data_IF_491029410071
#
_entry.id   IF_491029410071
#
_cell.length_a   1.000
_cell.length_b   1.000
_cell.length_c   1.000
_cell.angle_alpha   90.00
_cell.angle_beta   90.00
_cell.angle_gamma   90.00
#
_symmetry.space_group_name_H-M   'P 1'
#
loop_
_entity.id
_entity.type
_entity.pdbx_description
1 polymer ?
#
# COMPACT_ATOMS: atom_id res chain seq x y z
N UNK A 1 -9.02 37.30 -5.48
CA UNK A 1 -8.92 37.42 -6.59
C UNK A 1 -9.59 35.67 -7.09
N UNK A 2 -9.27 35.36 -8.58
CA UNK A 2 -10.53 34.38 -9.04
C UNK A 2 -9.04 33.34 -8.82
N UNK A 3 -9.47 32.20 -8.24
CA UNK A 3 -8.90 30.45 -7.85
C UNK A 3 -8.35 30.06 -9.21
N UNK A 4 -7.31 29.64 -9.43
CA UNK A 4 -6.93 29.20 -10.19
C UNK A 4 -7.15 27.70 -10.78
N UNK A 5 -7.92 27.35 -11.07
CA UNK A 5 -8.84 25.62 -11.65
C UNK A 5 -7.55 24.81 -12.23
N UNK A 6 -7.08 23.80 -11.80
CA UNK A 6 -6.50 22.19 -12.33
C UNK A 6 -7.52 21.32 -11.81
N UNK A 7 -7.44 20.81 -13.37
CA UNK A 7 -7.63 19.09 -13.47
C UNK A 7 -6.88 17.80 -13.57
N UNK A 8 -7.51 17.29 -12.64
CA UNK A 8 -6.80 16.01 -11.82
C UNK A 8 -6.91 15.05 -12.44
N UNK A 9 -6.48 13.93 -13.08
CA UNK A 9 -7.04 12.58 -12.93
C UNK A 9 -7.01 12.11 -11.97
N UNK A 10 -7.98 11.07 -11.76
CA UNK A 10 -8.14 9.99 -10.88
C UNK A 10 -8.39 8.69 -11.24
N UNK A 11 -7.68 8.10 -11.71
CA UNK A 11 -7.32 6.07 -12.45
C UNK A 11 -7.59 5.33 -11.70
N UNK A 12 -8.89 5.06 -11.30
CA UNK A 12 -8.61 3.76 -9.75
C UNK A 12 -9.43 2.60 -9.96
N UNK A 13 -9.36 1.66 -10.21
CA UNK A 13 -9.96 -0.15 -10.40
C UNK A 13 -11.06 0.29 -9.86
N UNK A 14 -12.06 0.89 -9.39
CA UNK A 14 -13.42 0.90 -8.74
C UNK A 14 -14.45 -0.71 -9.02
N UNK A 15 -14.26 -1.18 -10.09
CA UNK A 15 -14.92 -2.95 -10.43
C UNK A 15 -13.41 -3.62 -10.29
N UNK A 16 -13.64 -4.87 -10.60
CA UNK A 16 -12.68 -5.93 -10.60
C UNK A 16 -12.22 -6.81 -9.14
N UNK A 17 -11.27 -7.61 -9.25
CA UNK A 17 -10.96 -8.09 -8.39
C UNK A 17 -10.48 -7.91 -6.68
N UNK A 18 -9.96 -6.53 -7.12
CA UNK A 18 -9.26 -5.60 -5.70
C UNK A 18 -10.10 -4.26 -5.42
N UNK A 19 -11.10 -4.17 -6.28
CA UNK A 19 -12.42 -2.82 -6.27
C UNK A 19 -12.41 -2.67 -5.22
N UNK A 20 -12.74 -3.43 -3.51
CA UNK A 20 -12.89 -3.16 -2.58
C UNK A 20 -11.42 -1.76 -1.94
N UNK A 21 -10.39 -2.50 -1.93
CA UNK A 21 -9.35 -1.23 -1.90
C UNK A 21 -9.75 -0.06 -2.67
N UNK A 22 -9.80 -0.26 -4.32
CA UNK A 22 -9.52 0.52 -4.71
C UNK A 22 -10.91 1.38 -4.97
N UNK A 23 -11.66 1.40 -4.12
CA UNK A 23 -12.95 2.31 -4.13
C UNK A 23 -12.58 3.03 -2.56
N UNK A 24 -11.85 2.52 -1.16
CA UNK A 24 -10.85 3.49 -0.41
C UNK A 24 -9.96 3.92 -0.73
N UNK A 25 -9.39 4.03 -1.54
CA UNK A 25 -8.45 4.65 -2.52
C UNK A 25 -9.31 5.99 -3.06
N UNK A 26 -10.17 5.58 -3.70
CA UNK A 26 -11.10 6.84 -4.60
C UNK A 26 -11.82 7.86 -3.54
N UNK A 27 -12.12 7.29 -2.50
CA UNK A 27 -12.75 7.96 -1.05
C UNK A 27 -11.28 8.87 -0.37
N UNK A 28 -10.32 8.22 -0.24
CA UNK A 28 -9.16 8.82 0.35
C UNK A 28 -9.07 10.36 -0.80
N UNK A 29 -8.47 9.54 -1.83
CA UNK A 29 -8.44 11.13 -3.02
C UNK A 29 -9.78 12.39 -3.04
N UNK A 30 -11.09 11.64 -3.12
CA UNK A 30 -11.80 12.68 -3.40
C UNK A 30 -11.94 13.51 -1.72
N UNK A 31 -11.89 12.90 -0.52
CA UNK A 31 -11.88 13.66 0.40
C UNK A 31 -10.59 14.92 0.62
N UNK A 32 -9.37 14.53 -0.32
CA UNK A 32 -8.54 15.58 -0.10
C UNK A 32 -9.23 16.45 -1.31
N UNK A 33 -9.72 16.21 -2.28
CA UNK A 33 -10.31 17.00 -2.92
C UNK A 33 -11.03 18.33 -2.39
N UNK A 34 -12.09 17.58 -1.38
CA UNK A 34 -13.12 18.68 -0.96
C UNK A 34 -12.47 19.37 -0.02
N UNK A 35 -11.28 18.84 0.87
CA UNK A 35 -10.91 20.00 1.65
C UNK A 35 -10.10 20.75 1.08
N UNK A 36 -9.52 20.76 0.01
CA UNK A 36 -8.71 21.93 -0.71
C UNK A 36 -9.40 22.95 -1.25
N UNK A 37 -10.61 21.89 -1.64
CA UNK A 37 -11.37 22.84 -2.36
C UNK A 37 -12.50 24.18 -1.60
N UNK A 38 -12.81 23.45 -0.51
CA UNK A 38 -13.13 23.79 0.95
C UNK A 38 -12.50 24.98 1.68
N UNK A 39 -10.98 25.04 1.35
CA UNK A 39 -10.10 25.67 2.08
C UNK A 39 -10.00 26.97 1.60
N UNK A 40 -9.29 28.09 1.57
CA UNK A 40 -9.00 29.25 1.18
C UNK A 40 -7.72 29.56 0.21
N UNK A 41 -7.30 28.46 -0.39
CA UNK A 41 -6.17 28.43 -0.75
C UNK A 41 -6.25 29.24 -2.55
N UNK A 42 -5.33 29.41 -2.53
CA UNK A 42 -5.33 30.57 -4.18
C UNK A 42 -5.84 29.46 -5.44
N UNK A 43 -6.26 27.79 -5.66
CA UNK A 43 -6.78 26.60 -6.19
C UNK A 43 -7.65 26.43 -6.31
N UNK A 44 -8.19 25.62 -7.04
CA UNK A 44 -9.20 24.43 -6.87
C UNK A 44 -8.75 23.23 -7.98
N UNK A 45 -9.21 21.92 -7.15
CA UNK A 45 -9.24 21.00 -7.74
C UNK A 45 -10.18 20.31 -8.48
N UNK A 46 -10.09 20.41 -10.06
CA UNK A 46 -11.26 19.28 -10.36
C UNK A 46 -11.10 17.89 -11.08
N UNK A 47 -11.60 17.08 -10.05
CA UNK A 47 -10.96 15.72 -10.06
C UNK A 47 -12.25 15.03 -11.32
N UNK A 48 -10.81 14.59 -12.19
CA UNK A 48 -11.67 13.42 -13.79
C UNK A 48 -11.45 12.21 -13.23
N UNK A 49 -12.66 11.31 -12.36
CA UNK A 49 -12.78 9.96 -12.54
C UNK A 49 -12.69 9.17 -13.58
N UNK A 50 -11.67 8.12 -13.48
CA UNK A 50 -12.13 7.27 -14.63
C UNK A 50 -11.72 5.79 -13.97
N UNK A 51 -12.74 5.09 -14.27
CA UNK A 51 -12.40 3.27 -13.41
C UNK A 51 -11.64 2.30 -14.84
N UNK A 52 -10.55 2.19 -14.35
CA UNK A 52 -9.71 0.86 -15.72
C UNK A 52 -9.87 -0.42 -15.56
N UNK A 53 -11.15 -0.58 -14.24
CA UNK A 53 -11.51 -1.95 -13.81
C UNK A 53 -11.37 -3.38 -14.14
N UNK A 54 -9.91 -3.06 -13.63
CA UNK A 54 -8.78 -4.32 -12.89
C UNK A 54 -7.79 -4.63 -14.56
N UNK A 55 -8.17 -3.79 -15.39
CA UNK A 55 -7.42 -4.17 -16.92
C UNK A 55 -6.41 -3.27 -17.54
N UNK A 56 -5.18 -3.71 -17.42
CA UNK A 56 -4.22 -3.11 -18.00
C UNK A 56 -4.11 -2.37 -19.24
N UNK A 57 -5.08 -2.70 -20.23
CA UNK A 57 -4.83 -2.14 -21.51
C UNK A 57 -5.99 -0.64 -21.71
N UNK A 58 -7.41 -0.90 -20.57
CA UNK A 58 -8.15 0.47 -20.35
C UNK A 58 -6.98 0.78 -19.28
N UNK A 59 -6.09 0.55 -18.11
CA UNK A 59 -5.21 1.91 -17.84
C UNK A 59 -4.40 2.63 -19.08
N UNK A 60 -3.41 1.44 -19.89
CA UNK A 60 -2.80 2.51 -20.67
C UNK A 60 -3.95 3.59 -21.50
N UNK A 61 -5.22 3.26 -22.07
CA UNK A 61 -5.87 3.99 -22.77
C UNK A 61 -6.49 4.86 -22.33
N UNK A 62 -6.91 5.05 -21.18
CA UNK A 62 -7.78 5.74 -19.72
C UNK A 62 -6.36 7.23 -19.81
N UNK A 63 -4.98 6.74 -19.46
CA UNK A 63 -3.90 7.59 -19.47
C UNK A 63 -3.44 7.97 -20.70
N UNK A 64 -3.58 7.63 -21.63
CA UNK A 64 -3.56 8.61 -23.34
C UNK A 64 -4.94 9.53 -23.08
N UNK A 65 -5.93 8.88 -22.93
CA UNK A 65 -6.87 9.99 -23.13
C UNK A 65 -7.27 11.16 -22.07
N UNK A 66 -6.39 11.38 -20.77
CA UNK A 66 -6.59 11.99 -20.04
C UNK A 66 -5.77 12.67 -20.30
N UNK A 67 -4.07 12.02 -20.61
CA UNK A 67 -2.97 12.84 -21.03
C UNK A 67 -3.03 14.00 -22.20
N UNK A 68 -3.60 13.26 -23.26
CA UNK A 68 -4.38 14.39 -24.80
C UNK A 68 -5.40 14.97 -24.18
N UNK A 69 -5.90 15.22 -23.26
CA UNK A 69 -7.20 15.84 -23.12
C UNK A 69 -6.48 16.80 -22.06
N UNK A 70 -5.02 16.90 -21.86
CA UNK A 70 -4.58 18.35 -21.18
C UNK A 70 -4.45 18.23 -19.50
N UNK A 71 -4.48 17.03 -19.04
CA UNK A 71 -4.58 16.88 -17.99
C UNK A 71 -2.72 15.95 -17.50
N UNK A 72 -2.45 17.02 -16.72
CA UNK A 72 -0.69 16.49 -16.34
C UNK A 72 -0.43 16.01 -15.02
N UNK A 73 -1.59 16.09 -14.38
CA UNK A 73 -1.34 15.02 -12.97
C UNK A 73 -2.32 14.34 -12.87
N UNK A 74 -2.38 12.79 -12.55
CA UNK A 74 -2.78 11.79 -12.50
C UNK A 74 -2.91 10.80 -11.02
N UNK A 75 -3.49 10.97 -10.19
CA UNK A 75 -3.58 9.76 -8.90
C UNK A 75 -3.71 8.93 -9.37
N UNK A 76 -3.07 7.42 -9.02
CA UNK A 76 -4.11 6.53 -9.26
C UNK A 76 -2.82 5.22 -9.23
N UNK A 77 -3.15 4.64 -10.36
CA UNK A 77 -2.76 3.16 -10.36
C UNK A 77 -2.84 2.17 -8.79
N UNK A 78 -2.81 1.09 -8.74
CA UNK A 78 -2.89 0.16 -7.58
C UNK A 78 -1.45 -1.05 -7.67
N UNK A 79 -2.11 -2.08 -8.62
CA UNK A 79 -1.30 -2.99 -9.15
C UNK A 79 0.20 -2.32 -9.48
N UNK A 80 1.41 -3.10 -9.18
CA UNK A 80 2.36 -2.65 -9.70
C UNK A 80 3.08 -3.14 -11.49
N UNK A 81 2.08 -3.81 -12.44
CA UNK A 81 1.50 -3.91 -13.42
C UNK A 81 0.92 -2.66 -14.31
N UNK A 82 0.52 -2.48 -13.72
CA UNK A 82 -0.97 -1.06 -14.18
C UNK A 82 0.21 -0.13 -13.97
N UNK A 83 1.00 0.28 -12.88
CA UNK A 83 2.04 1.26 -13.14
C UNK A 83 2.48 1.56 -14.04
N UNK A 84 3.57 -0.03 -14.01
CA UNK A 84 4.41 -0.11 -15.20
C UNK A 84 3.88 -0.14 -16.45
N UNK A 85 2.84 -0.36 -16.83
CA UNK A 85 1.82 -0.39 -18.12
C UNK A 85 2.07 1.47 -18.78
N UNK A 86 2.25 2.37 -17.70
CA UNK A 86 1.14 4.00 -17.74
C UNK A 86 2.44 4.55 -17.64
N UNK A 87 3.84 4.22 -16.68
CA UNK A 87 4.73 5.44 -16.62
C UNK A 87 4.81 5.56 -18.81
N UNK A 88 5.29 4.69 -19.47
CA UNK A 88 5.81 4.97 -20.47
C UNK A 88 4.75 6.18 -21.34
N UNK A 89 3.40 6.05 -20.97
CA UNK A 89 2.59 7.29 -21.18
C UNK A 89 3.27 8.61 -19.98
N UNK A 90 2.95 8.44 -19.16
CA UNK A 90 3.18 9.49 -18.51
C UNK A 90 5.16 10.75 -19.14
N UNK A 91 5.97 9.85 -19.34
CA UNK A 91 7.00 10.27 -19.63
C UNK A 91 6.73 10.87 -20.88
N UNK A 92 6.05 10.52 -22.02
CA UNK A 92 5.80 10.59 -23.71
C UNK A 92 5.12 12.08 -23.45
N UNK A 93 4.33 12.24 -22.16
CA UNK A 93 3.56 13.74 -22.44
C UNK A 93 3.89 14.53 -21.15
N UNK A 94 4.89 14.31 -20.65
CA UNK A 94 5.75 15.31 -19.70
C UNK A 94 4.01 15.20 -18.21
N UNK A 95 3.78 14.32 -18.16
CA UNK A 95 2.62 13.84 -17.04
C UNK A 95 3.60 13.59 -15.97
N UNK A 96 2.84 13.76 -14.41
CA UNK A 96 3.42 13.07 -13.73
C UNK A 96 2.20 11.92 -13.17
N UNK A 97 2.51 10.88 -12.88
CA UNK A 97 1.63 10.00 -11.73
C UNK A 97 1.86 9.86 -10.77
N UNK A 98 1.07 10.30 -9.60
CA UNK A 98 1.07 10.08 -8.27
C UNK A 98 0.85 8.81 -7.69
N UNK A 99 1.44 7.77 -7.15
CA UNK A 99 1.16 6.72 -7.42
C UNK A 99 0.91 6.18 -5.19
N UNK A 100 -0.46 5.73 -5.59
CA UNK A 100 -0.78 6.19 -3.90
C UNK A 100 -0.66 4.74 -3.16
N UNK A 101 0.35 3.84 -3.78
CA UNK A 101 -0.04 2.31 -3.45
C UNK A 101 1.64 1.87 -3.12
N UNK A 102 1.55 0.86 -2.27
CA UNK A 102 2.68 0.36 -1.62
C UNK A 102 3.45 -0.62 -2.90
N UNK A 103 4.60 -0.81 -3.03
CA UNK A 103 4.81 -2.00 -4.14
C UNK A 103 6.38 -1.91 -3.82
N UNK A 104 6.79 -3.49 -4.90
CA UNK A 104 8.61 -4.37 -5.10
C UNK A 104 9.39 -3.13 -4.77
N UNK A 105 9.62 -1.96 -5.15
CA UNK A 105 11.10 -1.46 -5.41
C UNK A 105 11.74 -1.42 -6.48
N UNK A 106 12.89 -1.02 -7.48
CA UNK A 106 13.93 -1.16 -7.71
C UNK A 106 13.48 -0.45 -9.40
N UNK A 107 12.79 0.48 -9.05
CA UNK A 107 11.93 1.60 -9.88
C UNK A 107 12.74 3.09 -9.61
N UNK A 108 12.83 4.10 -10.19
CA UNK A 108 12.94 5.33 -10.14
C UNK A 108 12.36 6.17 -11.19
N UNK A 109 11.46 6.66 -11.90
CA UNK A 109 10.88 7.77 -12.55
C UNK A 109 10.93 9.22 -12.37
N UNK A 110 11.41 9.94 -13.39
CA UNK A 110 10.77 11.38 -13.26
C UNK A 110 9.62 12.12 -13.02
N UNK A 111 8.92 11.07 -13.44
CA UNK A 111 7.15 11.34 -13.73
C UNK A 111 6.41 10.70 -13.22
N UNK A 112 6.80 9.97 -12.11
CA UNK A 112 6.05 9.38 -10.56
C UNK A 112 6.59 10.28 -9.51
N UNK A 113 5.63 10.28 -8.74
CA UNK A 113 5.47 10.63 -7.08
C UNK A 113 4.73 9.77 -6.29
N UNK A 114 5.84 8.82 -5.34
CA UNK A 114 5.58 7.92 -4.88
C UNK A 114 5.10 7.96 -3.15
N UNK A 115 3.88 7.75 -3.05
CA UNK A 115 3.13 8.28 -1.88
C UNK A 115 2.55 6.81 -1.17
N UNK A 116 3.16 5.47 -1.52
CA UNK A 116 2.95 4.48 -0.51
C UNK A 116 4.35 3.83 -0.28
N UNK A 117 4.61 2.75 0.25
CA UNK A 117 5.79 1.87 1.19
C UNK A 117 6.90 1.50 -0.13
N UNK A 118 8.25 1.58 -0.06
CA UNK A 118 8.97 1.22 -0.84
C UNK A 118 9.32 0.03 0.11
N UNK A 119 10.28 -1.40 -0.38
CA UNK A 119 10.83 -2.85 0.25
C UNK A 119 11.20 -2.22 1.66
N UNK A 120 12.01 -1.14 2.02
CA UNK A 120 12.54 -1.29 3.19
C UNK A 120 11.65 -0.91 4.17
N UNK A 121 10.46 -0.14 3.63
CA UNK A 121 9.39 0.35 4.47
C UNK A 121 8.29 -0.41 4.86
N UNK A 122 8.12 -1.50 4.27
CA UNK A 122 7.29 -2.75 5.13
C UNK A 122 7.86 -4.04 4.70
N UNK A 123 8.34 -4.54 3.74
CA UNK A 123 8.94 -6.12 3.45
C UNK A 123 9.80 -6.27 4.94
N UNK A 124 10.57 -5.45 4.78
CA UNK A 124 11.78 -5.91 5.58
C UNK A 124 11.69 -5.57 7.63
N UNK A 125 11.30 -4.57 7.48
CA UNK A 125 10.29 -4.55 8.67
C UNK A 125 9.75 -6.07 9.18
N UNK A 126 9.16 -6.41 8.47
CA UNK A 126 8.03 -7.48 8.59
C UNK A 126 8.98 -8.90 8.43
N UNK A 127 9.88 -8.79 7.88
CA UNK A 127 10.87 -10.10 8.21
C UNK A 127 11.58 -10.04 9.30
N UNK A 128 11.40 -8.75 9.89
CA UNK A 128 12.66 -8.92 11.32
C UNK A 128 11.53 -9.44 12.10
N UNK A 129 10.04 -8.49 12.40
CA UNK A 129 9.58 -9.02 13.27
C UNK A 129 9.46 -10.92 13.24
N UNK A 130 8.71 -11.48 12.35
CA UNK A 130 8.58 -13.00 11.60
C UNK A 130 10.07 -13.88 12.40
N UNK A 131 11.27 -13.16 11.60
CA UNK A 131 12.39 -13.87 12.07
C UNK A 131 12.43 -13.73 13.66
N UNK A 132 12.52 -12.70 14.18
CA UNK A 132 12.56 -12.64 15.51
C UNK A 132 11.44 -12.89 16.93
N UNK A 133 10.12 -12.87 16.49
CA UNK A 133 8.92 -13.36 16.96
C UNK A 133 7.89 -14.36 16.90
N UNK A 134 8.14 -14.66 15.51
CA UNK A 134 7.64 -16.21 15.40
C UNK A 134 7.90 -17.23 15.20
N UNK A 135 9.11 -17.29 14.07
CA UNK A 135 9.81 -18.52 13.67
C UNK A 135 10.57 -17.91 12.69
N UNK A 136 10.95 -19.05 11.96
CA UNK A 136 12.00 -19.06 10.81
C UNK A 136 12.03 -19.56 9.66
N UNK A 137 10.87 -20.31 9.71
CA UNK A 137 10.02 -21.45 7.95
C UNK A 137 9.09 -20.79 7.79
N UNK A 138 9.24 -20.17 6.53
CA UNK A 138 8.13 -19.78 6.21
C UNK A 138 7.69 -19.79 4.93
N UNK A 139 6.42 -20.41 4.64
CA UNK A 139 5.50 -20.83 3.69
C UNK A 139 4.93 -19.13 2.65
N UNK A 140 5.65 -19.05 1.14
CA UNK A 140 5.11 -18.07 0.88
C UNK A 140 3.71 -18.78 -0.45
N UNK A 141 2.96 -17.74 -0.37
CA UNK A 141 1.77 -17.46 -1.40
C UNK A 141 1.31 -16.54 -2.14
N UNK A 142 1.31 -16.61 -3.34
CA UNK A 142 0.88 -14.99 -3.78
C UNK A 142 0.24 -14.66 -5.35
N UNK A 143 -0.15 -13.69 -5.36
CA UNK A 143 -0.83 -13.56 -6.97
C UNK A 143 -0.12 -13.75 -7.99
N UNK A 144 -0.06 -14.34 -9.42
CA UNK A 144 0.83 -14.24 -10.18
C UNK A 144 1.28 -13.23 -11.30
N UNK A 145 1.98 -12.20 -10.69
CA UNK A 145 2.61 -11.23 -11.04
C UNK A 145 3.08 -10.78 -10.36
N UNK A 146 4.20 -9.41 -10.72
CA UNK A 146 5.36 -9.11 -10.37
C UNK A 146 5.57 -8.18 -8.92
N UNK A 147 4.61 -8.05 -8.69
CA UNK A 147 4.28 -7.93 -6.95
C UNK A 147 4.49 -8.55 -5.98
N UNK A 148 4.36 -9.78 -6.38
CA UNK A 148 4.18 -11.45 -5.70
C UNK A 148 5.38 -11.89 -5.72
N UNK A 149 5.93 -12.00 -7.08
CA UNK A 149 7.50 -12.35 -7.09
C UNK A 149 8.58 -11.77 -6.85
N UNK A 150 8.52 -10.47 -7.06
CA UNK A 150 9.62 -9.34 -6.59
C UNK A 150 9.56 -9.54 -5.07
N UNK A 151 8.36 -9.45 -4.16
CA UNK A 151 8.14 -9.49 -2.98
C UNK A 151 8.30 -10.71 -2.44
N UNK A 152 8.15 -11.37 -3.28
CA UNK A 152 8.40 -13.26 -2.08
C UNK A 152 10.04 -13.16 -2.83
N UNK A 153 10.77 -12.26 -3.47
CA UNK A 153 12.50 -12.88 -3.89
C UNK A 153 12.51 -11.80 -2.75
N UNK A 154 12.75 -10.80 -2.44
CA UNK A 154 12.96 -10.01 -1.46
C UNK A 154 12.76 -10.51 -0.06
N UNK A 155 11.67 -11.14 0.17
CA UNK A 155 11.30 -11.65 1.39
C UNK A 155 11.95 -12.94 1.87
N UNK A 156 12.62 -13.99 0.73
CA UNK A 156 13.35 -14.79 0.94
C UNK A 156 15.13 -14.64 1.01
N UNK A 157 15.30 -13.81 0.09
CA UNK A 157 16.83 -13.02 0.33
C UNK A 157 16.90 -12.80 2.29
N UNK A 158 15.76 -11.55 2.66
CA UNK A 158 16.08 -11.16 3.39
C UNK A 158 15.84 -12.03 4.69
N UNK A 159 14.82 -13.03 4.87
CA UNK A 159 14.47 -14.28 5.75
C UNK A 159 15.56 -15.37 6.15
N UNK A 160 16.48 -15.57 4.36
CA UNK A 160 17.34 -16.40 4.74
C UNK A 160 18.81 -15.58 5.26
N UNK A 161 19.16 -14.10 5.27
CA UNK A 161 19.89 -13.54 5.54
C UNK A 161 19.95 -13.19 6.98
N UNK A 162 18.69 -13.53 7.70
CA UNK A 162 18.29 -14.10 9.68
C UNK A 162 18.22 -15.92 9.80
N UNK A 163 18.73 -15.99 8.76
CA UNK A 163 19.11 -17.56 9.40
C UNK A 163 17.90 -18.62 8.94
N UNK A 164 16.49 -17.74 8.08
CA UNK A 164 15.12 -18.65 8.24
C UNK A 164 15.33 -19.35 6.60
N UNK A 165 14.53 -19.66 6.22
CA UNK A 165 13.76 -20.69 5.01
C UNK A 165 12.70 -20.72 4.59
N UNK A 166 12.50 -20.64 3.11
CA UNK A 166 11.33 -20.19 2.54
C UNK A 166 11.14 -22.17 1.91
N UNK A 167 9.95 -22.89 2.70
CA UNK A 167 9.78 -24.17 2.30
C UNK A 167 9.44 -24.72 1.07
N UNK A 168 8.00 -23.78 0.68
CA UNK A 168 7.21 -23.52 -0.62
C UNK A 168 6.97 -22.53 -0.73
N UNK A 169 6.74 -21.91 -2.45
CA UNK A 169 6.57 -20.68 -2.97
C UNK A 169 5.22 -21.48 -3.97
N UNK A 170 4.22 -20.73 -3.78
CA UNK A 170 2.87 -21.29 -4.61
C UNK A 170 2.46 -19.82 -4.87
N UNK A 171 1.75 -20.14 -6.20
CA UNK A 171 1.10 -18.67 -7.12
C UNK A 171 -0.04 -18.82 -7.76
N UNK A 172 -1.11 -18.13 -7.79
CA UNK A 172 -2.59 -18.40 -8.22
C UNK A 172 -2.54 -17.03 -9.35
N UNK A 173 -3.81 -17.18 -10.33
CA UNK A 173 -3.75 -15.95 -10.83
C UNK A 173 -4.85 -15.02 -10.34
N UNK A 174 -4.44 -13.81 -10.27
CA UNK A 174 -5.15 -12.90 -9.77
C UNK A 174 -6.92 -12.94 -9.86
N UNK A 175 -7.54 -13.32 -9.03
CA UNK A 175 -9.11 -13.32 -8.59
C UNK A 175 -9.51 -15.16 -8.57
N UNK A 176 -8.15 -15.60 -8.93
CA UNK A 176 -8.48 -17.27 -8.80
C UNK A 176 -8.78 -17.44 -7.10
N UNK A 177 -9.50 -18.39 -7.07
CA UNK A 177 -10.14 -18.61 -5.67
C UNK A 177 -9.87 -20.09 -5.13
N UNK A 178 -9.13 -20.83 -6.29
CA UNK A 178 -9.11 -22.66 -5.99
C UNK A 178 -8.17 -22.81 -5.28
N UNK A 179 -7.89 -22.43 -4.20
CA UNK A 179 -6.81 -22.38 -2.70
C UNK A 179 -6.62 -23.60 -2.14
N UNK A 180 -7.42 -24.80 -2.40
CA UNK A 180 -7.35 -26.27 -1.58
C UNK A 180 -5.90 -26.77 -1.63
N UNK A 181 -5.49 -26.72 -2.69
CA UNK A 181 -3.92 -27.07 -3.24
C UNK A 181 -3.11 -26.83 -2.43
N UNK A 182 -2.48 -25.60 -2.61
CA UNK A 182 -1.79 -25.48 -1.24
C UNK A 182 -2.40 -25.19 -0.34
N UNK A 183 -3.27 -24.91 0.57
CA UNK A 183 -3.59 -24.76 1.93
C UNK A 183 -3.50 -26.40 2.42
N UNK A 184 -3.42 -27.34 2.01
CA UNK A 184 -3.24 -28.84 1.65
C UNK A 184 -1.69 -28.78 2.49
N UNK A 185 -0.61 -28.16 0.71
CA UNK A 185 0.09 -28.01 1.56
C UNK A 185 1.06 -27.31 2.08
N UNK A 186 0.62 -26.78 2.91
CA UNK A 186 0.92 -25.53 3.96
C UNK A 186 0.64 -26.69 5.23
N UNK A 187 -0.57 -27.08 5.51
CA UNK A 187 -0.78 -27.76 6.49
C UNK A 187 -0.07 -29.52 6.85
N UNK A 188 0.62 -29.52 5.58
CA UNK A 188 1.26 -30.92 5.34
C UNK A 188 2.97 -30.20 5.83
N UNK A 189 3.59 -29.68 5.34
CA UNK A 189 4.73 -28.67 5.40
C UNK A 189 4.79 -27.82 6.91
N UNK A 190 3.68 -27.54 7.74
CA UNK A 190 3.99 -26.73 8.78
C UNK A 190 5.12 -25.94 8.71
N UNK A 191 5.03 -24.92 8.50
CA UNK A 191 5.89 -23.73 8.55
C UNK A 191 5.32 -22.97 9.77
N UNK A 192 6.31 -21.96 10.13
CA UNK A 192 6.07 -21.09 11.32
C UNK A 192 5.08 -20.28 11.31
N UNK A 193 4.90 -19.77 9.64
CA UNK A 193 4.01 -18.34 9.32
C UNK A 193 3.91 -18.73 7.83
N UNK A 194 2.45 -18.22 7.56
CA UNK A 194 2.57 -18.17 6.28
C UNK A 194 2.65 -16.23 5.93
N UNK A 195 4.08 -16.66 4.28
CA UNK A 195 3.77 -15.01 3.65
C UNK A 195 3.06 -15.04 2.41
N UNK A 196 1.67 -14.20 3.14
CA UNK A 196 0.73 -13.91 1.96
C UNK A 196 1.10 -12.54 1.45
N UNK A 197 0.78 -12.60 -0.22
CA UNK A 197 0.84 -11.96 -1.17
C UNK A 197 0.16 -11.90 -2.45
N UNK A 198 -1.10 -12.52 -1.99
CA UNK A 198 -2.39 -12.55 -2.77
C UNK A 198 -3.07 -11.38 -2.72
N UNK A 199 -3.36 -11.20 -3.39
CA UNK A 199 -4.66 -9.97 -3.50
C UNK A 199 -5.86 -10.11 -3.93
N UNK A 200 -7.33 -9.17 -3.27
CA UNK A 200 -8.27 -9.16 -3.67
C UNK A 200 -9.23 -10.55 -3.26
N UNK A 201 -10.20 -10.76 -4.41
CA UNK A 201 -10.77 -11.90 -3.85
C UNK A 201 -10.07 -13.23 -3.72
N UNK A 202 -9.04 -13.34 -4.39
CA UNK A 202 -7.90 -14.44 -4.23
C UNK A 202 -7.39 -14.67 -2.71
N UNK A 203 -7.65 -13.57 -2.21
CA UNK A 203 -6.77 -13.25 -0.92
C UNK A 203 -7.66 -13.73 0.13
N UNK A 204 -9.17 -13.14 0.00
CA UNK A 204 -10.19 -13.72 0.82
C UNK A 204 -10.83 -15.37 0.65
N UNK A 205 -10.48 -15.81 -0.31
CA UNK A 205 -11.21 -17.03 -0.57
C UNK A 205 -9.82 -17.87 -0.08
N UNK A 206 -8.85 -17.41 0.27
CA UNK A 206 -7.76 -18.31 0.88
C UNK A 206 -7.90 -17.84 2.59
N UNK A 207 -7.86 -16.91 2.97
CA UNK A 207 -7.77 -16.93 4.51
C UNK A 207 -8.83 -17.71 5.24
N UNK A 208 -10.22 -17.62 4.26
CA UNK A 208 -11.14 -18.19 4.60
C UNK A 208 -11.35 -19.84 5.13
N UNK A 209 -10.38 -20.20 3.79
CA UNK A 209 -10.75 -21.71 3.48
C UNK A 209 -9.14 -22.26 3.97
N UNK A 210 -8.92 -21.75 4.26
CA UNK A 210 -7.21 -22.13 5.45
C UNK A 210 -7.54 -21.82 6.85
N UNK A 211 -8.30 -20.77 7.14
CA UNK A 211 -9.07 -21.13 8.67
C UNK A 211 -10.02 -22.12 8.91
N UNK A 212 -10.89 -22.32 8.03
CA UNK A 212 -11.75 -23.50 8.65
C UNK A 212 -10.80 -25.03 7.92
N UNK A 213 -9.62 -25.30 6.91
CA UNK A 213 -9.17 -26.07 6.91
C UNK A 213 -8.16 -26.45 8.20
N UNK A 214 -8.04 -25.79 8.90
CA UNK A 214 -7.19 -25.63 10.00
C UNK A 214 -7.74 -26.28 11.23
N UNK A 215 -9.09 -25.62 11.73
CA UNK A 215 -10.38 -25.37 12.49
C UNK A 215 -10.48 -27.44 11.98
N UNK A 216 -10.67 -27.28 11.07
CA UNK A 216 -11.05 -28.83 10.83
C UNK A 216 -10.34 -29.92 11.28
N UNK A 217 -8.93 -29.49 11.42
CA UNK A 217 -8.13 -30.69 11.65
C UNK A 217 -7.58 -30.10 13.39
N UNK A 218 -8.36 -29.17 14.40
CA UNK A 218 -8.11 -29.21 15.39
C UNK A 218 -6.52 -28.11 15.56
N UNK A 219 -6.12 -27.41 14.81
CA UNK A 219 -5.17 -26.25 14.52
C UNK A 219 -5.84 -24.77 14.84
N UNK A 220 -5.07 -24.37 16.04
CA UNK A 220 -5.44 -22.57 16.22
C UNK A 220 -4.41 -21.87 14.90
N UNK A 221 -5.49 -21.85 13.83
CA UNK A 221 -4.11 -21.17 13.00
C UNK A 221 -3.59 -19.56 13.41
N UNK A 222 -4.41 -19.09 13.93
CA UNK A 222 -3.52 -17.58 14.31
C UNK A 222 -2.61 -18.16 15.29
N UNK A 223 -2.45 -18.58 16.20
CA UNK A 223 -1.73 -19.28 17.19
C UNK A 223 -0.36 -20.25 16.79
N UNK A 224 -0.31 -21.23 15.95
CA UNK A 224 0.56 -21.88 15.42
C UNK A 224 0.67 -21.82 13.95
N UNK A 225 -0.33 -21.13 13.04
CA UNK A 225 0.28 -21.15 11.67
C UNK A 225 -0.52 -19.39 11.03
N UNK A 226 -0.05 -17.98 11.99
CA UNK A 226 0.05 -17.04 11.89
C UNK A 226 0.35 -16.59 9.92
N UNK A 227 -0.76 -15.86 9.07
CA UNK A 227 -0.52 -15.23 8.15
C UNK A 227 0.18 -14.12 8.45
N UNK A 228 1.09 -13.92 7.49
CA UNK A 228 1.59 -12.28 7.35
C UNK A 228 1.66 -11.63 6.37
N UNK A 229 1.34 -10.47 6.02
CA UNK A 229 0.94 -9.43 4.94
C UNK A 229 2.04 -8.23 4.42
N UNK A 230 2.21 -8.06 3.39
CA UNK A 230 2.30 -6.31 3.14
C UNK A 230 0.83 -6.00 2.48
N UNK A 231 -0.06 -6.48 2.01
CA UNK A 231 -1.01 -5.98 1.13
C UNK A 231 -2.24 -5.57 2.26
N UNK A 232 -2.53 -7.02 3.29
CA UNK A 232 -3.83 -7.03 3.95
C UNK A 232 -4.48 -5.71 4.59
N UNK A 233 -5.04 -5.51 4.74
CA UNK A 233 -5.80 -3.68 4.68
C UNK A 233 -7.38 -3.87 5.37
N UNK A 234 -6.98 -3.04 6.11
CA UNK A 234 -8.95 -2.69 6.80
C UNK A 234 -9.86 -2.77 6.11
N UNK A 235 -10.36 -2.78 4.65
CA UNK A 235 -10.77 -2.50 3.79
C UNK A 235 -11.56 -4.06 3.53
N UNK A 236 -10.61 -4.65 3.36
CA UNK A 236 -10.21 -6.23 3.16
C UNK A 236 -10.85 -7.61 4.37
N UNK A 237 -10.64 -6.98 6.01
CA UNK A 237 -11.26 -7.59 6.56
C UNK A 237 -12.72 -8.06 6.96
N UNK A 238 -13.63 -7.05 6.59
CA UNK A 238 -15.30 -7.66 6.45
C UNK A 238 -15.11 -8.69 5.51
N UNK A 239 -14.38 -8.71 4.38
CA UNK A 239 -14.44 -9.55 3.33
C UNK A 239 -14.24 -10.69 3.47
N UNK A 240 -13.11 -10.73 4.18
CA UNK A 240 -12.86 -12.16 4.99
C UNK A 240 -13.88 -12.69 5.62
N UNK A 241 -14.68 -12.16 6.44
CA UNK A 241 -15.43 -12.07 7.28
C UNK A 241 -15.38 -12.64 8.66
N UNK A 242 -16.16 -12.96 9.84
CA UNK A 242 -16.04 -12.84 11.43
C UNK A 242 -15.42 -14.01 11.72
N UNK A 243 -15.08 -15.13 10.85
CA UNK A 243 -14.71 -16.61 11.10
C UNK A 243 -13.35 -16.92 10.98
N UNK A 244 -12.62 -15.93 10.02
CA UNK A 244 -11.19 -15.63 9.55
C UNK A 244 -10.53 -14.36 9.72
N UNK A 245 -11.34 -13.16 10.50
CA UNK A 245 -10.87 -11.70 9.82
C UNK A 245 -9.44 -11.59 11.13
N UNK A 246 -9.63 -12.23 12.05
CA UNK A 246 -8.65 -11.95 13.49
C UNK A 246 -7.26 -13.10 13.40
N UNK A 247 -6.12 -12.23 13.86
CA UNK A 247 -4.90 -12.82 14.05
C UNK A 247 -3.99 -12.69 13.37
N UNK A 248 -4.18 -12.45 12.03
CA UNK A 248 -3.08 -12.01 10.90
C UNK A 248 -2.38 -10.71 11.16
N UNK A 249 -1.14 -11.00 10.75
CA UNK A 249 -0.08 -9.66 10.92
C UNK A 249 0.09 -8.65 9.52
N UNK A 250 -0.28 -7.80 9.43
CA UNK A 250 0.13 -6.69 8.75
C UNK A 250 1.09 -5.88 8.88
N UNK A 251 2.13 -5.87 7.95
CA UNK A 251 2.98 -4.72 7.75
C UNK A 251 2.60 -3.75 6.91
N UNK A 252 2.53 -2.23 7.39
CA UNK A 252 1.78 -0.96 6.82
C UNK A 252 2.77 0.39 7.46
N UNK A 253 2.32 1.68 6.79
CA UNK A 253 2.47 2.80 6.98
C UNK A 253 1.57 3.01 7.95
N UNK A 254 0.60 2.70 7.96
CA UNK A 254 -0.83 3.70 8.70
C UNK A 254 -1.41 2.67 8.85
N UNK A 255 -2.58 2.48 10.31
CA UNK A 255 -3.60 2.13 10.59
C UNK A 255 -4.89 2.57 10.92
N UNK A 256 -6.28 2.66 10.93
CA UNK A 256 -6.97 3.61 11.20
C UNK A 256 -6.91 3.56 12.59
N UNK A 257 -6.10 2.66 13.20
CA UNK A 257 -6.42 2.46 15.04
C UNK A 257 -5.70 3.45 15.20
N UNK A 258 -4.94 4.58 14.68
CA UNK A 258 -3.64 5.40 15.02
C UNK A 258 -4.06 6.16 15.97
N UNK A 259 -3.69 6.72 17.46
CA UNK A 259 -4.18 7.56 18.40
C UNK A 259 -3.65 8.66 18.21
N UNK A 260 -3.81 9.62 16.73
CA UNK A 260 -3.02 10.80 16.82
C UNK A 260 -4.73 11.77 16.49
N UNK A 261 -3.89 13.26 16.88
CA UNK A 261 -5.27 13.95 16.40
C UNK A 261 -6.05 13.91 14.97
N UNK A 262 -4.52 13.89 13.99
CA UNK A 262 -4.39 14.34 12.64
C UNK A 262 -5.55 12.87 12.23
N UNK A 263 -5.12 11.56 12.82
CA UNK A 263 -5.74 10.40 12.28
C UNK A 263 -7.55 10.60 12.83
N UNK A 264 -7.60 11.00 14.32
CA UNK A 264 -8.93 10.98 14.47
C UNK A 264 -9.83 12.16 13.41
N UNK A 265 -8.90 13.15 13.13
CA UNK A 265 -10.21 13.98 12.34
C UNK A 265 -9.96 13.28 10.57
N UNK A 266 -8.83 12.83 10.11
CA UNK A 266 -9.41 11.90 9.46
C UNK A 266 -10.27 11.01 9.25
N UNK A 267 -9.94 9.99 9.81
CA UNK A 267 -11.15 9.03 9.95
C UNK A 267 -12.58 9.54 10.06
N UNK A 268 -12.42 10.65 10.99
CA UNK A 268 -14.03 10.77 11.08
C UNK A 268 -14.58 11.45 9.87
N UNK A 269 -13.55 12.67 9.15
CA UNK A 269 -14.01 12.91 7.88
C UNK A 269 -14.25 12.00 6.74
N UNK A 270 -13.23 11.13 6.83
CA UNK A 270 -13.66 9.79 5.46
C UNK A 270 -14.85 9.31 6.12
N UNK A 271 -15.43 8.69 7.28
CA UNK A 271 -16.67 8.16 7.71
C UNK A 271 -17.99 8.86 7.86
N UNK A 272 -17.90 10.25 7.66
CA UNK A 272 -18.78 10.94 7.35
C UNK A 272 -19.19 11.21 5.94
N UNK A 273 -18.42 11.16 4.96
CA UNK A 273 -18.11 11.47 3.66
C UNK A 273 -18.72 10.38 3.17
N UNK A 274 -18.21 9.19 3.54
CA UNK A 274 -18.34 7.84 2.63
C UNK A 274 -18.91 7.43 3.58
N UNK A 275 -20.47 7.01 4.28
CA UNK A 275 -20.81 6.06 5.08
C UNK A 275 -21.26 5.13 4.63
N UNK A 276 -21.80 4.91 3.50
CA UNK A 276 -22.05 3.34 2.76
C UNK A 276 -20.27 3.04 2.49
N UNK A 277 -19.06 3.59 1.93
CA UNK A 277 -18.21 3.23 1.59
C UNK A 277 -17.37 2.35 2.66
N UNK A 278 -15.77 1.35 1.85
CA UNK A 278 -15.39 0.48 2.22
C UNK A 278 -14.84 1.45 3.45
N UNK A 279 -14.37 1.42 4.88
CA UNK A 279 -13.55 1.73 5.53
C UNK A 279 -11.94 2.04 4.63
N UNK A 280 -11.46 3.18 5.45
CA UNK A 280 -9.99 3.57 5.16
C UNK A 280 -8.78 2.87 5.49
N UNK A 281 -8.00 3.09 4.99
CA UNK A 281 -6.77 2.10 4.84
C UNK A 281 -5.54 3.19 4.38
N UNK A 282 -4.32 2.12 4.47
CA UNK A 282 -2.93 3.20 4.05
C UNK A 282 -3.53 2.81 2.84
N UNK A 283 -3.89 3.09 1.77
CA UNK A 283 -3.73 3.25 0.22
C UNK A 283 -4.51 4.17 0.22
N UNK A 284 -5.70 4.20 0.86
CA UNK A 284 -6.72 5.41 1.30
C UNK A 284 -5.98 6.69 1.42
N UNK A 285 -5.00 6.28 2.93
CA UNK A 285 -4.91 7.80 3.02
C UNK A 285 -3.56 8.05 1.89
N UNK A 286 -2.42 7.01 1.83
CA UNK A 286 -1.66 7.33 0.43
C UNK A 286 -2.22 8.03 -0.27
N UNK A 287 -3.62 8.26 -0.84
CA UNK A 287 -4.17 8.61 -2.15
C UNK A 287 -4.47 10.16 -1.57
N UNK A 288 -4.92 10.39 -0.29
CA UNK A 288 -5.28 11.32 0.66
C UNK A 288 -3.93 12.13 0.50
N UNK A 289 -3.14 11.62 1.06
CA UNK A 289 -1.65 12.76 1.09
C UNK A 289 -1.02 12.86 -0.60
N UNK A 290 -1.20 11.66 -1.68
CA UNK A 290 -0.77 12.48 -2.85
C UNK A 290 -1.38 13.60 -3.31
N UNK A 291 -2.96 13.98 -2.99
CA UNK A 291 -3.70 15.07 -3.38
C UNK A 291 -3.33 16.16 -2.32
N UNK A 292 -2.90 15.78 -1.34
CA UNK A 292 -2.91 16.90 -0.22
C UNK A 292 -1.70 17.53 -0.74
N UNK A 293 -0.44 17.01 -0.93
CA UNK A 293 0.83 17.20 -1.57
C UNK A 293 0.78 17.58 -2.93
N UNK A 294 0.13 17.44 -4.07
CA UNK A 294 -0.27 17.62 -5.41
C UNK A 294 -0.80 19.08 -4.73
N UNK A 295 -1.43 19.51 -4.59
CA UNK A 295 -2.30 21.05 -4.11
C UNK A 295 -1.53 21.66 -3.58
N UNK A 296 -0.90 21.21 -2.12
CA UNK A 296 0.70 22.41 -1.90
C UNK A 296 1.40 22.88 -2.57
N UNK A 297 2.21 21.88 -4.01
CA UNK A 297 2.67 21.93 -4.49
C UNK A 297 2.59 22.68 -5.64
N UNK A 298 1.02 22.65 -5.88
CA UNK A 298 0.51 23.37 -7.18
C UNK A 298 0.95 24.46 -6.94
N UNK A 299 -0.04 24.85 -5.72
CA UNK A 299 -0.24 26.14 -4.73
C UNK A 299 1.16 26.94 -5.16
N UNK A 300 2.48 26.65 -4.40
CA UNK A 300 3.77 26.95 -4.63
C UNK A 300 4.32 27.04 -6.40
N UNK A 301 3.71 25.99 -7.11
CA UNK A 301 4.57 26.64 -8.85
C UNK A 301 3.55 27.47 -9.52
N UNK A 302 2.31 27.43 -9.20
CA UNK A 302 1.57 28.61 -9.56
C UNK A 302 1.04 28.07 -11.28
N UNK A 303 1.30 26.53 -11.51
CA UNK A 303 1.71 26.21 -12.59
C UNK A 303 1.37 24.74 -12.51
N UNK A 304 0.60 23.80 -13.56
CA UNK A 304 0.52 22.32 -13.46
C UNK A 304 1.44 21.68 -14.29
N UNK A 305 2.53 22.29 -14.83
CA UNK A 305 3.72 22.17 -15.52
C UNK A 305 4.42 20.53 -14.17
N UNK A 306 4.60 19.63 -14.98
CA UNK A 306 5.30 18.26 -14.52
C UNK A 306 6.72 18.61 -13.73
N UNK A 307 7.40 19.32 -14.47
CA UNK A 307 9.16 19.68 -13.38
C UNK A 307 8.90 20.55 -12.86
N UNK A 308 8.07 21.37 -12.80
CA UNK A 308 8.02 22.55 -11.81
C UNK A 308 7.43 21.84 -10.65
N UNK A 309 6.15 21.81 -10.62
CA UNK A 309 5.39 20.72 -9.65
C UNK A 309 6.38 19.68 -8.93
N UNK A 310 6.95 18.76 -9.77
CA UNK A 310 8.22 17.78 -8.81
C UNK A 310 9.11 18.27 -8.11
N UNK A 311 9.71 19.59 -8.85
CA UNK A 311 10.66 20.79 -8.03
C UNK A 311 10.27 20.63 -6.59
N UNK A 312 8.81 21.42 -6.76
CA UNK A 312 7.95 21.98 -5.83
C UNK A 312 7.40 20.91 -4.42
N UNK A 313 7.52 19.95 -5.17
CA UNK A 313 6.60 18.64 -4.05
C UNK A 313 7.91 18.54 -3.23
N UNK A 314 9.30 18.47 -3.51
CA UNK A 314 10.13 18.06 -2.83
C UNK A 314 10.53 19.10 -1.45
N UNK A 315 10.01 20.08 -1.65
CA UNK A 315 9.96 20.76 -0.42
C UNK A 315 9.04 21.22 0.53
N UNK A 316 7.51 20.05 0.55
CA UNK A 316 6.69 19.94 0.84
C UNK A 316 7.13 18.97 2.51
N UNK A 317 6.26 19.32 3.05
CA UNK A 317 6.17 18.55 4.48
C UNK A 317 4.21 18.41 5.03
N UNK A 318 3.81 17.46 5.01
CA UNK A 318 2.17 16.84 5.70
C UNK A 318 2.34 16.52 7.06
N UNK A 319 1.64 17.22 7.85
CA UNK A 319 1.23 16.33 8.98
C UNK A 319 -0.07 15.57 8.57
N UNK A 320 0.65 14.25 8.30
CA UNK A 320 -1.00 13.29 7.75
C UNK A 320 -0.98 12.51 8.78
N UNK A 321 -2.24 11.74 8.72
CA UNK A 321 -2.50 10.48 9.77
C UNK A 321 -1.52 9.46 10.02
N UNK A 322 -0.90 9.42 9.15
CA UNK A 322 0.64 8.01 9.52
C UNK A 322 1.47 9.07 10.67
N UNK A 323 1.58 10.10 10.39
CA UNK A 323 2.15 11.06 10.97
C UNK A 323 3.30 12.08 10.09
N UNK A 324 4.56 12.48 10.09
CA UNK A 324 5.13 13.58 8.93
C UNK A 324 5.58 12.63 8.32
N UNK A 325 4.87 13.12 7.05
CA UNK A 325 5.70 12.41 5.41
C UNK A 325 6.06 13.98 4.81
N UNK A 326 7.15 13.16 3.79
CA UNK A 326 7.50 14.18 3.23
C UNK A 326 8.28 13.44 1.90
N UNK A 327 8.35 14.02 0.42
CA UNK A 327 8.79 13.80 -0.67
C UNK A 327 10.45 13.50 -0.16
N UNK A 328 11.35 12.45 -0.69
CA UNK A 328 12.25 12.93 -1.07
C UNK A 328 12.84 12.87 -2.20
N UNK A 329 13.94 13.86 -2.42
CA UNK A 329 14.19 14.93 -3.46
C UNK A 329 15.15 14.22 -4.55
N UNK A 330 15.91 12.86 -4.48
CA UNK A 330 16.68 12.09 -5.00
C UNK A 330 15.74 10.83 -5.80
N UNK A 331 14.92 10.13 -5.07
CA UNK A 331 13.62 8.84 -5.89
C UNK A 331 12.35 9.36 -5.70
N UNK A 332 11.90 10.51 -4.99
CA UNK A 332 10.21 11.11 -5.15
C UNK A 332 9.50 10.04 -4.79
N UNK A 333 10.22 9.43 -3.47
CA UNK A 333 9.51 8.18 -2.70
C UNK A 333 9.35 8.98 -1.67
N UNK A 334 8.14 8.57 -0.77
CA UNK A 334 7.81 9.41 0.67
C UNK A 334 8.86 8.68 1.79
N UNK A 335 8.91 9.37 2.61
CA UNK A 335 9.48 9.27 4.00
C UNK A 335 8.13 8.68 5.09
N UNK A 336 7.71 7.31 5.26
CA UNK A 336 6.83 7.14 5.77
C UNK A 336 7.73 6.27 7.31
N UNK A 337 6.34 5.56 8.02
CA UNK A 337 6.92 5.39 9.30
C UNK A 337 6.29 4.00 9.67
N UNK A 338 7.15 2.55 9.02
CA UNK A 338 6.38 1.21 9.04
C UNK A 338 5.92 0.47 10.63
N UNK A 339 4.99 -0.45 10.07
CA UNK A 339 4.41 -0.66 11.88
C UNK A 339 4.24 -1.87 11.85
N UNK A 340 4.10 -2.57 12.29
CA UNK A 340 3.07 -4.12 12.65
C UNK A 340 1.96 -3.78 13.45
N UNK A 341 0.77 -4.23 12.08
CA UNK A 341 -0.20 -4.40 13.06
C UNK A 341 -0.99 -6.06 13.34
N UNK A 342 -1.70 -6.55 14.35
CA UNK A 342 -2.78 -7.41 14.51
C UNK A 342 -4.31 -7.16 14.12
N UNK A 343 -4.86 -7.91 13.26
CA UNK A 343 -6.02 -8.09 12.92
C UNK A 343 -6.83 -8.59 13.91
N UNK A 344 -8.06 -7.67 14.09
CA UNK A 344 -8.90 -7.99 15.36
C UNK A 344 -10.27 -8.25 15.13
N UNK A 345 -10.93 -9.38 16.05
CA UNK A 345 -11.98 -9.75 15.61
C UNK A 345 -12.87 -8.91 15.05
N UNK A 346 -12.44 -7.23 15.60
CA UNK A 346 -13.57 -6.02 15.18
C UNK A 346 -13.19 -5.83 13.89
N UNK A 347 -12.71 -6.16 13.30
CA UNK A 347 -12.27 -6.09 11.73
C UNK A 347 -11.48 -4.37 11.16
N UNK A 348 -10.23 -4.85 12.81
CA UNK A 348 -9.10 -3.80 12.84
C UNK A 348 -7.92 -3.95 12.75
N UNK A 349 -7.13 -2.86 12.98
CA UNK A 349 -5.74 -3.44 13.62
C UNK A 349 -5.38 -2.94 14.57
N UNK A 350 -4.88 -4.02 15.49
CA UNK A 350 -3.85 -3.55 16.82
C UNK A 350 -2.78 -3.16 16.44
N UNK A 351 -1.77 -1.95 16.65
CA UNK A 351 -0.28 -1.72 16.54
C UNK A 351 0.56 -2.65 17.47
N UNK A 352 1.34 -3.33 16.71
CA UNK A 352 2.51 -3.65 18.05
C UNK A 352 3.64 -3.23 17.93
N UNK A 353 3.62 -2.63 16.80
CA UNK A 353 5.13 -2.15 16.71
C UNK A 353 4.89 -1.15 15.92
N UNK A 354 6.00 -0.02 16.36
CA UNK A 354 6.06 0.91 14.74
C UNK A 354 7.24 1.70 15.29
N UNK A 355 7.85 2.24 14.25
CA UNK A 355 9.42 2.63 14.00
C UNK A 355 9.21 4.50 14.84
N UNK A 356 10.04 4.51 15.39
CA UNK A 356 10.29 6.29 15.83
C UNK A 356 10.34 7.10 14.98
N UNK A 357 10.39 7.07 13.99
CA UNK A 357 10.37 8.04 12.79
C UNK A 357 10.03 7.68 11.51
N UNK A 358 9.84 8.63 10.69
CA UNK A 358 9.62 8.38 9.23
C UNK A 358 11.29 7.87 9.06
N UNK A 359 11.14 6.57 8.29
CA UNK A 359 12.44 6.22 7.47
C UNK A 359 12.32 6.37 6.22
N UNK A 360 13.92 6.84 5.71
CA UNK A 360 14.01 7.31 4.25
C UNK A 360 13.63 6.14 3.22
N UNK A 361 13.07 6.31 1.90
CA UNK A 361 12.76 5.16 1.24
C UNK A 361 13.91 4.93 0.77
N UNK A 362 14.15 3.32 0.21
CA UNK A 362 15.89 2.89 -0.03
C UNK A 362 15.17 1.93 -1.47
N UNK A 363 14.61 2.28 -2.46
CA UNK A 363 13.51 1.23 -3.14
C UNK A 363 14.72 0.46 -3.77
N UNK A 364 15.68 0.78 -3.83
CA UNK A 364 16.80 -0.36 -5.25
C UNK A 364 17.85 -1.13 -3.56
N UNK A 365 17.17 -1.30 -2.61
CA UNK A 365 17.45 -1.40 -1.33
C UNK A 365 19.68 -1.61 -1.06
N UNK A 366 20.00 -0.58 -1.50
CA UNK A 366 21.10 -0.07 -1.50
C UNK A 366 21.91 -0.01 -0.16
N UNK A 367 21.36 0.47 1.14
CA UNK A 367 21.12 1.18 2.16
C UNK A 367 21.32 -0.20 3.22
N UNK A 368 20.11 -1.11 2.25
CA UNK A 368 19.39 -2.01 3.47
C UNK A 368 19.96 -3.07 3.00
N UNK A 369 20.78 -3.41 2.19
CA UNK A 369 20.96 -4.59 1.55
C UNK A 369 22.05 -5.57 2.72
N UNK A 370 21.89 -6.82 3.01
CA UNK A 370 22.41 -7.33 3.75
C UNK A 370 24.16 -7.68 3.09
N UNK A 371 24.39 -7.19 1.97
CA UNK A 371 25.38 -7.46 1.31
C UNK A 371 26.36 -6.41 1.58
N UNK A 372 26.16 -5.27 1.98
CA UNK A 372 26.63 -4.22 2.72
C UNK A 372 26.14 -3.46 4.16
N UNK A 373 25.62 -4.41 4.42
CA UNK A 373 24.94 -3.92 6.40
C UNK A 373 26.51 -4.89 7.05
N UNK A 374 27.60 -4.21 7.10
CA UNK A 374 27.79 -4.87 8.77
C UNK A 374 26.88 -4.16 9.82
N UNK A 375 26.87 -5.63 10.12
CA UNK A 375 25.40 -5.57 11.33
C UNK A 375 24.58 -4.22 11.38
N UNK A 376 23.46 -4.58 10.24
CA UNK A 376 22.62 -2.96 10.39
C UNK A 376 22.11 -3.10 11.58
N UNK A 377 22.29 -1.62 12.10
CA UNK A 377 21.07 -1.25 13.57
C UNK A 377 20.01 -1.87 13.08
N UNK A 378 19.61 -2.32 13.85
CA UNK A 378 18.01 -3.29 14.23
C UNK A 378 16.96 -2.11 13.98
N UNK A 379 16.48 -1.94 12.71
CA UNK A 379 15.20 -1.09 12.89
C UNK A 379 14.25 -0.81 14.25
N UNK A 380 14.43 0.32 14.97
CA UNK A 380 14.40 0.39 16.36
C UNK A 380 12.84 0.35 16.52
N UNK A 381 11.98 -0.18 15.62
CA UNK A 381 10.61 -0.70 16.18
C UNK A 381 10.42 -0.41 17.45
N UNK A 382 9.78 0.37 18.22
CA UNK A 382 9.46 0.27 19.42
C UNK A 382 8.03 -0.42 20.00
N UNK A 383 8.20 -1.29 20.98
CA UNK A 383 6.44 -1.85 21.39
C UNK A 383 6.03 -0.68 21.63
N UNK A 384 4.35 -0.63 21.39
CA UNK A 384 3.65 0.03 21.47
C UNK A 384 2.65 -0.76 22.30
N UNK A 385 3.11 0.21 23.78
CA UNK A 385 2.04 -0.07 24.62
C UNK A 385 0.73 0.11 24.67
N UNK A 386 -0.29 -0.87 24.28
CA UNK A 386 -1.71 -0.99 24.51
C UNK A 386 -2.43 -0.36 25.88
#
# INVERSE_FOLDING_TARGET
MARTNYRIGVMLSTTGSYSVVARSMLNGALLAFREINAGHDDITLEPVVVNPSGDLASYRSLSLDLLGSGVRHVVGCYTSSSRKEVIPCFEKFDGLLWYPSHYEGFESSDNVIYTGAAPNQHVLPLVDYLASRVGSRAFCVGSNYIWAWENNRIFREALAARGGTVLAERYLSVGDTEVDQVIAAIIDQRPDFVFNNLIGTSAYAFFRAFRAACRARGIDQAAEIPVASCTLSEPELPEIGPDAVDGHLSSSVYFSSLNSAENGAFIRAYTTSFPDGPVSSADAEASYIAVKLLGAALSQAGTDDARTVRAAVADQRLRAPQGEVRIDRQTFHAWLTPRIGRSTVSGQFEVLLESREPIAPDPYLVQSSPRFAGAMRSPLLKVVQS
#
